data_IF_069958295444
#
_entry.id   IF_069958295444
#
_cell.length_a   1.000
_cell.length_b   1.000
_cell.length_c   1.000
_cell.angle_alpha   90.00
_cell.angle_beta   90.00
_cell.angle_gamma   90.00
#
_symmetry.space_group_name_H-M   'P 1'
#
loop_
_entity.id
_entity.type
_entity.pdbx_description
1 polymer ?
#
# COMPACT_ATOMS: atom_id res chain seq x y z
N UNK A 1 -10.52 -41.93 27.36
CA UNK A 1 -10.24 -41.77 25.82
C UNK A 1 -10.93 -41.64 24.79
N UNK A 2 -10.84 -40.01 24.49
CA UNK A 2 -11.50 -39.64 23.38
C UNK A 2 -10.39 -38.57 23.11
N UNK A 3 -9.37 -38.77 21.84
CA UNK A 3 -8.10 -37.46 21.91
C UNK A 3 -8.56 -36.48 20.60
N UNK A 4 -9.14 -35.72 21.11
CA UNK A 4 -9.45 -34.15 20.35
C UNK A 4 -8.02 -33.82 20.02
N UNK A 5 -7.85 -34.35 18.34
CA UNK A 5 -6.87 -33.53 17.83
C UNK A 5 -7.03 -32.51 17.80
N UNK A 6 -5.79 -31.33 18.64
CA UNK A 6 -5.87 -29.80 18.25
C UNK A 6 -4.80 -29.11 17.05
N UNK A 7 -6.06 -29.44 15.88
CA UNK A 7 -5.15 -28.63 15.04
C UNK A 7 -4.83 -27.16 14.95
N UNK A 8 -3.20 -27.36 15.40
CA UNK A 8 -2.39 -26.53 15.47
C UNK A 8 -1.72 -25.51 14.58
N UNK A 9 -2.76 -24.90 13.86
CA UNK A 9 -1.97 -23.91 12.51
C UNK A 9 -3.35 -22.88 12.17
N UNK A 10 -3.90 -22.05 13.57
CA UNK A 10 -4.25 -21.03 13.78
C UNK A 10 -3.70 -19.77 13.00
N UNK A 11 -3.42 -19.61 11.83
CA UNK A 11 -2.83 -18.73 10.77
C UNK A 11 -3.37 -17.09 11.79
N UNK A 12 -2.17 -16.74 12.09
CA UNK A 12 -2.36 -15.25 12.56
C UNK A 12 -2.57 -14.39 11.44
N UNK A 13 -3.86 -13.54 11.71
CA UNK A 13 -4.27 -12.48 10.77
C UNK A 13 -3.46 -11.47 10.99
N UNK A 14 -2.59 -10.72 9.97
CA UNK A 14 -1.89 -9.71 9.81
C UNK A 14 -2.54 -8.49 10.55
N UNK A 15 -1.88 -7.34 11.25
CA UNK A 15 -2.45 -6.22 11.44
C UNK A 15 -2.42 -5.17 10.10
N UNK A 16 -3.10 -4.94 9.67
CA UNK A 16 -3.09 -3.81 8.96
C UNK A 16 -3.07 -2.45 9.72
N UNK A 17 -2.30 -1.56 8.94
CA UNK A 17 -2.17 0.04 9.12
C UNK A 17 -2.20 0.58 7.98
N UNK A 18 -3.63 1.57 8.19
CA UNK A 18 -3.50 2.28 7.37
C UNK A 18 -3.01 4.06 7.46
N UNK A 19 -2.32 4.62 6.47
CA UNK A 19 -1.41 5.81 6.57
C UNK A 19 -1.71 6.41 5.64
N UNK A 20 -2.56 8.00 5.35
CA UNK A 20 -2.82 8.53 4.64
C UNK A 20 -2.29 10.17 5.30
N UNK A 21 -2.67 10.61 3.74
CA UNK A 21 -2.50 12.57 3.99
C UNK A 21 -1.95 13.32 2.67
N UNK A 22 -1.75 14.07 2.35
CA UNK A 22 -1.72 15.39 1.53
C UNK A 22 0.23 14.35 0.86
N UNK A 23 0.09 14.62 -0.50
CA UNK A 23 1.70 14.76 -1.27
C UNK A 23 2.37 15.57 -0.71
N UNK A 24 3.41 14.75 -0.38
CA UNK A 24 4.66 15.70 0.15
C UNK A 24 4.52 16.16 1.85
N UNK A 25 3.45 15.23 2.67
CA UNK A 25 3.10 15.43 3.81
C UNK A 25 4.15 14.46 4.73
N UNK A 26 4.65 13.49 4.16
CA UNK A 26 6.07 12.87 5.04
C UNK A 26 5.36 11.24 4.99
N UNK A 27 4.21 11.01 4.81
CA UNK A 27 3.70 9.72 4.52
C UNK A 27 4.53 7.93 4.57
N UNK A 28 5.16 8.82 2.98
CA UNK A 28 6.34 7.27 2.85
C UNK A 28 7.32 7.20 4.29
N UNK A 29 7.97 8.90 4.37
CA UNK A 29 9.06 8.71 5.40
C UNK A 29 8.60 8.61 6.98
N UNK A 30 7.03 8.67 7.03
CA UNK A 30 7.13 7.95 8.58
C UNK A 30 6.86 6.41 8.37
N UNK A 31 6.23 6.07 7.77
CA UNK A 31 6.59 4.47 7.36
C UNK A 31 7.81 4.14 7.03
N UNK A 32 9.49 4.44 6.43
CA UNK A 32 10.40 4.20 6.33
C UNK A 32 10.63 4.50 7.83
N UNK A 33 10.56 5.74 8.05
CA UNK A 33 11.54 5.21 10.14
C UNK A 33 10.79 4.35 10.80
N UNK A 34 8.87 3.86 10.91
CA UNK A 34 8.82 2.77 11.36
C UNK A 34 9.62 1.43 10.93
N UNK A 35 9.74 1.39 9.79
CA UNK A 35 10.51 0.06 9.04
C UNK A 35 12.46 0.31 10.15
N UNK A 36 12.18 1.66 9.84
CA UNK A 36 14.30 1.19 10.38
C UNK A 36 14.46 0.95 11.89
N UNK A 37 13.29 2.02 12.53
CA UNK A 37 12.90 1.78 13.92
C UNK A 37 12.88 0.11 14.62
N UNK A 38 12.30 -0.36 13.71
CA UNK A 38 11.96 -2.17 14.10
C UNK A 38 13.06 -2.99 13.74
N UNK A 39 13.95 -2.30 12.74
CA UNK A 39 14.98 -3.20 12.78
C UNK A 39 14.43 -4.34 11.00
N UNK A 40 13.60 -3.60 10.46
CA UNK A 40 13.25 -4.32 9.33
C UNK A 40 14.29 -4.36 7.49
N UNK A 41 14.89 -3.63 8.09
CA UNK A 41 15.87 -2.83 6.41
C UNK A 41 16.33 -3.68 6.06
N UNK A 42 17.13 -4.59 7.01
CA UNK A 42 18.33 -5.54 7.04
C UNK A 42 17.98 -7.07 6.88
N UNK A 43 16.32 -6.95 7.13
CA UNK A 43 15.63 -8.44 7.21
C UNK A 43 15.09 -9.22 6.09
N UNK A 44 15.63 -9.90 5.98
CA UNK A 44 15.38 -10.87 4.44
C UNK A 44 13.93 -10.76 4.25
N UNK A 45 13.61 -10.30 2.71
CA UNK A 45 11.95 -9.79 2.39
C UNK A 45 10.85 -10.88 3.10
N UNK A 46 11.39 -12.19 2.91
CA UNK A 46 10.41 -13.55 2.98
C UNK A 46 10.15 -13.50 4.68
N UNK A 47 10.95 -13.03 5.57
CA UNK A 47 11.39 -13.01 7.05
C UNK A 47 10.37 -11.85 7.64
N UNK A 48 10.85 -10.70 7.14
CA UNK A 48 10.11 -9.21 7.44
C UNK A 48 8.85 -9.69 8.20
N UNK A 49 8.53 -9.01 9.46
CA UNK A 49 7.63 -9.08 10.16
C UNK A 49 6.35 -7.91 10.05
N UNK A 50 7.23 -6.83 9.73
CA UNK A 50 6.51 -5.59 9.23
C UNK A 50 6.56 -5.18 7.71
N UNK A 51 5.76 -4.96 6.49
CA UNK A 51 6.21 -4.51 5.21
C UNK A 51 5.26 -3.30 5.24
N UNK A 52 5.70 -2.40 4.07
CA UNK A 52 5.33 -1.15 3.63
C UNK A 52 4.86 -1.07 2.27
N UNK A 53 3.43 -1.12 2.03
CA UNK A 53 2.94 -1.34 0.43
C UNK A 53 2.64 0.35 0.02
N UNK A 54 2.66 0.35 -0.84
CA UNK A 54 2.42 2.26 -1.33
C UNK A 54 1.12 2.13 -2.61
N UNK A 55 -0.06 3.04 -2.38
CA UNK A 55 -0.94 2.89 -2.66
C UNK A 55 -0.73 3.43 -4.68
N UNK A 56 0.46 3.88 -4.70
CA UNK A 56 1.26 4.58 -6.02
C UNK A 56 1.22 3.33 -6.98
N UNK A 57 1.86 2.26 -6.48
CA UNK A 57 1.57 0.79 -7.00
C UNK A 57 0.63 0.28 -7.53
N UNK A 58 -0.44 0.98 -7.40
CA UNK A 58 -1.85 0.70 -7.71
C UNK A 58 -2.62 1.41 -8.31
N UNK A 59 -1.79 2.40 -8.96
CA UNK A 59 -2.08 3.38 -10.29
C UNK A 59 -2.87 2.45 -11.40
N UNK A 60 -3.93 3.00 -12.25
CA UNK A 60 -4.28 1.74 -13.23
C UNK A 60 -3.56 2.02 -14.59
N UNK A 61 -3.43 1.10 -15.44
CA UNK A 61 -3.25 0.96 -17.09
C UNK A 61 -4.47 2.42 -17.12
N UNK A 62 -3.27 3.21 -17.70
CA UNK A 62 -4.13 4.47 -18.76
C UNK A 62 -4.08 4.34 -20.28
N UNK A 63 -5.53 4.21 -20.83
CA UNK A 63 -5.79 4.48 -22.44
C UNK A 63 -4.62 4.91 -23.01
N UNK A 64 -4.92 4.97 -24.39
CA UNK A 64 -4.04 5.87 -25.02
C UNK A 64 -4.51 7.38 -24.66
N UNK A 65 -5.88 7.81 -25.00
CA UNK A 65 -6.18 8.93 -24.66
C UNK A 65 -5.16 9.70 -23.62
N UNK A 66 -5.52 8.56 -22.24
CA UNK A 66 -5.32 9.51 -21.11
C UNK A 66 -3.48 9.67 -20.79
N UNK A 67 -3.13 8.51 -21.51
CA UNK A 67 -1.14 8.57 -22.09
C UNK A 67 -0.80 9.89 -22.49
N UNK A 68 -2.10 10.12 -23.45
CA UNK A 68 -1.37 11.29 -24.26
C UNK A 68 -1.96 12.81 -22.96
N UNK A 69 -2.33 12.85 -22.39
CA UNK A 69 -2.85 13.57 -21.12
C UNK A 69 -1.91 13.90 -20.04
N UNK A 70 -1.52 12.58 -19.60
CA UNK A 70 -0.25 12.31 -18.69
C UNK A 70 0.54 13.14 -19.13
N UNK A 71 1.34 12.84 -20.67
CA UNK A 71 2.58 13.44 -20.88
C UNK A 71 2.29 14.91 -21.57
N UNK A 72 1.23 15.72 -21.33
CA UNK A 72 0.94 16.94 -21.20
C UNK A 72 0.85 17.71 -19.78
N UNK A 73 0.90 16.54 -18.81
CA UNK A 73 0.69 16.86 -17.37
C UNK A 73 -0.45 17.69 -16.90
N UNK A 74 -1.33 16.86 -17.83
CA UNK A 74 -2.98 17.45 -17.72
C UNK A 74 -3.98 16.29 -17.00
N UNK A 75 -3.45 14.95 -16.78
CA UNK A 75 -4.19 13.82 -16.51
C UNK A 75 -4.01 13.94 -14.82
N UNK A 76 -5.28 13.92 -14.19
CA UNK A 76 -5.34 13.80 -12.49
C UNK A 76 -4.92 12.58 -11.93
N UNK A 77 -3.63 12.32 -11.55
CA UNK A 77 -3.23 11.19 -11.26
C UNK A 77 -3.92 10.97 -9.41
N UNK A 78 -4.30 12.44 -9.03
CA UNK A 78 -5.03 12.66 -7.53
C UNK A 78 -6.58 12.26 -7.16
N UNK A 79 -6.95 11.92 -8.80
CA UNK A 79 -8.30 11.45 -8.69
C UNK A 79 -8.55 9.90 -8.56
N UNK A 80 -9.73 9.15 -7.62
CA UNK A 80 -9.60 8.02 -7.49
C UNK A 80 -9.17 7.47 -8.32
N UNK A 81 -10.51 7.82 -9.34
CA UNK A 81 -10.23 6.72 -10.71
C UNK A 81 -8.72 6.51 -11.88
N UNK A 82 -7.60 7.03 -10.84
CA UNK A 82 -6.52 6.79 -11.24
C UNK A 82 -6.07 5.89 -10.73
N UNK A 83 -6.52 5.20 -9.47
CA UNK A 83 -6.48 3.50 -9.00
C UNK A 83 -7.38 2.69 -9.21
N UNK A 84 -6.15 1.66 -9.15
CA UNK A 84 -7.15 0.57 -9.34
C UNK A 84 -7.79 -0.21 -7.97
N UNK A 85 -8.56 0.35 -7.55
CA UNK A 85 -9.24 0.02 -6.44
C UNK A 85 -9.49 -1.61 -5.94
N UNK A 86 -10.01 -1.98 -7.59
CA UNK A 86 -10.32 -3.55 -7.46
C UNK A 86 -9.12 -4.25 -6.58
N UNK A 87 -7.68 -4.24 -7.22
CA UNK A 87 -6.64 -4.65 -7.29
C UNK A 87 -6.36 -4.42 -5.47
N UNK A 88 -6.37 -3.21 -5.24
CA UNK A 88 -6.04 -2.62 -3.86
C UNK A 88 -6.66 -3.73 -2.66
N UNK A 89 -8.25 -3.53 -3.22
CA UNK A 89 -8.85 -4.59 -2.23
C UNK A 89 -8.65 -6.18 -2.24
N UNK A 90 -8.48 -6.69 -3.41
CA UNK A 90 -7.95 -7.75 -3.35
C UNK A 90 -6.42 -8.10 -3.03
N UNK A 91 -5.74 -7.44 -3.11
CA UNK A 91 -4.60 -7.34 -2.06
C UNK A 91 -4.59 -7.72 -1.00
N UNK A 92 -5.27 -6.40 -0.23
CA UNK A 92 -5.28 -6.47 1.33
C UNK A 92 -6.29 -7.57 2.05
N UNK A 93 -7.41 -8.22 1.29
CA UNK A 93 -8.30 -9.72 1.52
C UNK A 93 -6.76 -10.82 1.81
N UNK A 94 -6.05 -10.66 0.46
CA UNK A 94 -5.06 -11.97 0.31
C UNK A 94 -4.25 -11.86 1.32
N UNK A 95 -3.46 -10.08 1.93
CA UNK A 95 -2.90 -9.79 2.82
C UNK A 95 -3.69 -11.10 4.48
N UNK A 96 -4.76 -10.45 4.25
CA UNK A 96 -5.60 -10.92 5.53
C UNK A 96 -5.89 -12.35 5.55
N UNK A 97 -5.86 -12.78 4.43
CA UNK A 97 -5.97 -14.40 4.57
C UNK A 97 -4.66 -14.91 4.54
N UNK A 98 -3.17 -14.23 4.79
CA UNK A 98 -1.34 -14.78 4.97
C UNK A 98 -1.51 -15.24 3.91
N UNK A 99 -1.90 -14.76 2.54
CA UNK A 99 -1.40 -15.17 1.36
C UNK A 99 -0.04 -14.74 0.77
N UNK A 100 1.15 -15.21 -0.18
CA UNK A 100 1.75 -14.28 -0.83
C UNK A 100 1.34 -13.64 -1.74
N UNK A 101 1.35 -12.02 -1.74
CA UNK A 101 0.71 -11.03 -2.99
C UNK A 101 2.34 -11.10 -3.76
N UNK A 102 1.39 -10.08 -5.39
CA UNK A 102 2.55 -9.94 -6.12
C UNK A 102 2.06 -8.46 -6.43
N UNK A 103 2.76 -7.58 -5.94
CA UNK A 103 2.67 -6.02 -6.09
C UNK A 103 3.29 -5.30 -7.21
N UNK A 104 2.09 -4.76 -8.43
CA UNK A 104 3.02 -4.46 -9.15
C UNK A 104 4.09 -3.29 -9.04
N UNK A 105 5.02 -2.83 -10.14
CA UNK A 105 5.66 -1.77 -10.02
C UNK A 105 5.56 -0.80 -10.55
N UNK A 106 5.21 0.34 -10.53
CA UNK A 106 4.80 1.59 -11.18
C UNK A 106 6.22 2.25 -11.39
N UNK A 107 6.06 2.81 -12.89
CA UNK A 107 6.97 3.63 -12.84
C UNK A 107 6.58 5.08 -13.65
N UNK A 108 7.14 6.48 -12.89
CA UNK A 108 6.48 7.56 -13.21
C UNK A 108 6.79 8.34 -13.94
N UNK A 109 8.31 7.68 -14.62
CA UNK A 109 8.93 8.23 -15.76
C UNK A 109 7.90 8.27 -17.35
N UNK A 110 7.06 6.84 -17.40
CA UNK A 110 6.66 6.32 -18.20
C UNK A 110 4.85 6.80 -17.85
N UNK A 111 4.92 6.88 -16.15
CA UNK A 111 3.32 6.85 -16.14
C UNK A 111 2.56 5.64 -16.48
N UNK A 112 3.26 4.17 -15.81
CA UNK A 112 2.91 2.80 -16.64
C UNK A 112 2.97 1.92 -15.18
N UNK A 113 2.77 0.90 -15.39
CA UNK A 113 3.05 -0.23 -14.95
C UNK A 113 4.14 -1.04 -15.28
N UNK A 114 5.04 -1.85 -14.39
CA UNK A 114 6.14 -2.50 -15.17
C UNK A 114 5.43 -4.11 -15.50
N UNK A 115 6.47 -5.00 -16.07
CA UNK A 115 5.62 -6.16 -16.04
C UNK A 115 6.54 -6.95 -14.79
N UNK A 116 7.23 -6.11 -14.16
CA UNK A 116 7.80 -6.51 -13.01
C UNK A 116 7.06 -6.42 -11.38
N UNK A 117 7.22 -7.26 -10.63
CA UNK A 117 6.74 -7.07 -9.26
C UNK A 117 7.05 -7.31 -8.39
N UNK A 118 7.08 -6.94 -6.82
CA UNK A 118 7.57 -7.06 -5.61
C UNK A 118 6.56 -7.72 -5.25
N UNK A 119 7.07 -9.14 -4.41
CA UNK A 119 7.05 -10.01 -3.78
C UNK A 119 6.81 -9.26 -2.12
N UNK A 120 5.34 -9.75 -1.88
CA UNK A 120 5.36 -9.56 -0.24
C UNK A 120 4.78 -10.94 0.42
N UNK A 121 5.49 -11.17 1.34
CA UNK A 121 5.11 -12.35 2.11
C UNK A 121 4.30 -12.12 3.13
N UNK A 122 3.57 -13.37 3.48
CA UNK A 122 3.09 -12.94 5.27
C UNK A 122 3.58 -12.24 5.85
N UNK A 123 3.22 -11.38 6.70
CA UNK A 123 3.46 -10.51 7.62
C UNK A 123 3.00 -10.33 8.57
N UNK A 124 3.38 -9.33 10.15
CA UNK A 124 2.64 -9.97 11.60
C UNK A 124 1.63 -8.59 11.11
N UNK A 125 2.33 -7.01 10.51
CA UNK A 125 2.18 -6.33 10.68
C UNK A 125 2.12 -5.38 9.07
N UNK A 126 1.19 -4.74 8.68
CA UNK A 126 1.14 -4.09 7.17
C UNK A 126 0.93 -2.58 6.86
N UNK A 127 1.73 -1.69 6.86
CA UNK A 127 1.42 -0.66 6.71
C UNK A 127 1.20 -0.44 5.22
N UNK A 128 0.10 0.40 4.96
CA UNK A 128 -0.73 0.15 3.75
C UNK A 128 -0.61 2.32 3.66
N UNK A 129 -0.02 2.76 3.09
CA UNK A 129 0.52 4.28 2.77
C UNK A 129 -0.33 4.81 1.37
N UNK A 130 -0.62 5.93 1.24
CA UNK A 130 -1.33 6.36 0.20
C UNK A 130 -1.93 7.61 0.33
N UNK A 131 -2.22 8.66 -0.64
CA UNK A 131 -3.17 9.79 -0.44
C UNK A 131 -4.40 9.51 -0.43
N UNK A 132 -4.97 8.45 -0.55
CA UNK A 132 -6.71 7.75 -1.59
C UNK A 132 -7.16 6.81 -0.25
N UNK A 133 -6.13 6.57 0.59
CA UNK A 133 -6.17 5.36 1.35
C UNK A 133 -7.63 4.97 2.33
N UNK A 134 -7.79 5.78 2.75
CA UNK A 134 -9.06 6.25 3.44
C UNK A 134 -10.81 6.65 2.78
N UNK A 135 -10.52 6.90 1.35
CA UNK A 135 -11.40 7.43 0.24
C UNK A 135 -12.50 6.37 0.39
N UNK A 136 -12.42 5.12 0.08
CA UNK A 136 -13.18 4.16 -0.37
C UNK A 136 -13.65 3.65 1.12
N UNK A 137 -14.89 3.09 1.39
CA UNK A 137 -15.65 2.34 2.65
C UNK A 137 -15.04 1.17 2.86
N UNK A 138 -15.06 0.51 2.12
CA UNK A 138 -14.63 -1.03 1.75
C UNK A 138 -13.37 -1.42 2.00
N UNK A 139 -12.55 -0.57 1.20
CA UNK A 139 -11.12 -0.60 1.80
C UNK A 139 -10.59 0.42 3.30
N UNK A 140 -11.39 1.25 3.76
CA UNK A 140 -11.15 1.82 4.44
C UNK A 140 -11.62 0.91 6.22
N UNK A 141 -12.58 -0.04 5.86
CA UNK A 141 -13.19 -0.61 6.91
C UNK A 141 -12.17 -1.68 7.30
N UNK A 142 -10.90 -2.51 6.18
CA UNK A 142 -9.90 -3.54 6.31
C UNK A 142 -8.90 -2.99 7.41
N UNK A 143 -8.84 -1.85 7.96
CA UNK A 143 -7.84 -1.14 8.49
C UNK A 143 -8.08 -1.70 9.82
N UNK A 144 -7.25 -2.34 10.58
CA UNK A 144 -7.41 -1.93 12.43
C UNK A 144 -6.87 -0.75 12.77
N UNK A 145 -5.93 -0.34 12.50
CA UNK A 145 -5.63 1.34 13.02
C UNK A 145 -5.59 2.10 11.67
N UNK A 146 -5.37 3.46 11.34
CA UNK A 146 -5.54 4.53 10.57
C UNK A 146 -5.08 5.80 11.11
N UNK A 147 -3.61 5.86 10.35
CA UNK A 147 -3.25 7.12 10.94
C UNK A 147 -3.56 7.98 9.86
N UNK A 148 -3.46 9.79 10.11
CA UNK A 148 -3.26 10.74 9.01
C UNK A 148 -2.59 11.48 9.21
N UNK A 149 -1.52 11.71 8.44
CA UNK A 149 0.05 12.39 9.05
C UNK A 149 -0.73 14.02 7.58
N UNK A 150 -1.11 14.39 8.66
CA UNK A 150 -1.43 16.55 9.03
C UNK A 150 -0.46 17.26 8.48
N UNK A 151 -0.57 17.93 7.42
CA UNK A 151 0.81 18.71 7.73
C UNK A 151 0.02 20.34 6.54
N UNK A 152 0.52 21.42 6.75
CA UNK A 152 0.18 22.86 5.73
C UNK A 152 0.33 22.62 4.47
N UNK A 153 -0.59 23.07 3.70
CA UNK A 153 -0.88 22.75 2.25
C UNK A 153 0.48 23.94 1.50
N UNK A 154 0.82 24.61 2.07
CA UNK A 154 2.31 25.41 1.95
C UNK A 154 3.27 24.87 2.11
N UNK A 155 3.45 23.88 3.41
CA UNK A 155 4.91 23.44 3.83
C UNK A 155 4.69 22.07 2.73
N UNK A 156 3.65 21.60 2.39
CA UNK A 156 3.70 20.73 1.17
C UNK A 156 3.81 20.58 0.05
N UNK A 157 3.69 21.99 -0.75
CA UNK A 157 4.01 22.49 -2.07
C UNK A 157 5.04 22.78 -1.90
N UNK A 158 5.92 23.91 -0.91
CA UNK A 158 6.98 23.77 -0.96
C UNK A 158 8.27 22.13 -0.76
N UNK A 159 7.69 21.28 -0.43
CA UNK A 159 8.17 19.89 -0.62
C UNK A 159 8.38 19.17 -1.47
N UNK A 160 7.12 19.95 -2.52
CA UNK A 160 7.07 19.07 -3.79
C UNK A 160 7.48 19.48 -5.25
#
# INVERSE_FOLDING_TARGET
>A
MSNGVGNGTGGKTPFLIGVAGGTASGKSTVCKRIMERLGQDDIEHSQRRVVCISQDAFYRPLTPDETAKALKGVFNFDHPDAFDNELVLKTLHQILDGKICKIPNYDYVTNARLESTTTIYPADVVLFEGILMFYQPEIRGLFHMKLFVDSDADTRLARR
#
